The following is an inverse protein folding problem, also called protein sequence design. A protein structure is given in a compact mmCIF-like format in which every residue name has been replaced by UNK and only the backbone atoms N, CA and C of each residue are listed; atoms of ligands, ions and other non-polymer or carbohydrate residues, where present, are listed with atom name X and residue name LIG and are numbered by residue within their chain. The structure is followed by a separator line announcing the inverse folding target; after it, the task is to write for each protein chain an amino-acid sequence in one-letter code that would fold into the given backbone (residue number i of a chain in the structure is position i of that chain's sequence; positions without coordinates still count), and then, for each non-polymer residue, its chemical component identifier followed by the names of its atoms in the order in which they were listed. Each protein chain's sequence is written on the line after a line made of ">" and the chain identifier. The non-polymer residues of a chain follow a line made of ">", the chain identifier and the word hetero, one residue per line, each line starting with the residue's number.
data_IF_358673085498
#
_entry.id   IF_358673085498
#
_cell.length_a   1.000
_cell.length_b   1.000
_cell.length_c   1.000
_cell.angle_alpha   90.00
_cell.angle_beta   90.00
_cell.angle_gamma   90.00
#
_symmetry.space_group_name_H-M   'P 1'
#
loop_
_entity.id
_entity.type
_entity.pdbx_description
1 polymer ?
#
# COMPACT_ATOMS: atom_id res chain seq x y z
N UNK A 1 13.92 -3.46 -4.50
CA UNK A 1 14.16 -2.82 -5.30
C UNK A 1 14.75 -3.84 -6.66
N UNK A 2 13.96 -4.25 -7.02
CA UNK A 2 14.09 -5.21 -8.58
C UNK A 2 13.49 -4.52 -9.68
N UNK A 3 14.25 -3.70 -10.55
CA UNK A 3 14.06 -3.07 -11.93
C UNK A 3 14.40 -4.22 -13.03
N UNK A 4 13.37 -4.96 -13.75
CA UNK A 4 13.75 -5.25 -14.79
C UNK A 4 14.22 -4.29 -15.81
N UNK A 5 14.85 -4.18 -16.67
CA UNK A 5 16.00 -3.28 -17.54
C UNK A 5 14.77 -2.31 -18.15
N UNK A 6 13.02 -2.36 -18.30
CA UNK A 6 12.75 -2.21 -19.37
C UNK A 6 11.31 -1.50 -18.76
N UNK A 7 11.32 -1.57 -17.42
CA UNK A 7 10.23 -0.76 -17.07
C UNK A 7 10.44 0.13 -16.23
N UNK A 8 9.70 1.20 -16.21
CA UNK A 8 10.27 2.69 -15.57
C UNK A 8 8.82 2.97 -14.70
N UNK A 9 9.02 3.19 -13.24
CA UNK A 9 8.01 3.76 -12.51
C UNK A 9 8.20 5.10 -11.92
N UNK A 10 7.02 5.82 -12.28
CA UNK A 10 6.97 7.19 -12.17
C UNK A 10 6.11 7.23 -10.87
N UNK A 11 6.26 7.77 -9.79
CA UNK A 11 5.63 8.12 -8.64
C UNK A 11 5.43 9.40 -7.67
N UNK A 12 4.71 9.60 -7.45
CA UNK A 12 4.04 10.91 -6.22
C UNK A 12 3.78 11.05 -5.24
N UNK A 13 3.97 11.84 -4.12
CA UNK A 13 3.53 11.58 -2.87
C UNK A 13 3.07 12.98 -2.39
N UNK A 14 2.13 13.30 -1.20
CA UNK A 14 2.01 14.80 -1.11
C UNK A 14 1.31 14.41 0.61
N UNK A 15 1.85 14.94 1.53
CA UNK A 15 1.60 14.91 3.10
C UNK A 15 0.11 16.42 2.91
N UNK A 16 -0.71 16.22 3.62
CA UNK A 16 -1.99 16.70 3.48
C UNK A 16 -1.63 17.23 5.11
N UNK A 17 -1.30 17.11 6.00
CA UNK A 17 -0.82 17.92 6.92
C UNK A 17 0.84 18.43 7.51
N UNK A 18 0.96 19.40 8.47
CA UNK A 18 2.45 19.77 8.79
C UNK A 18 3.07 18.81 9.43
N UNK A 19 2.02 17.73 10.23
CA UNK A 19 2.99 16.52 11.05
C UNK A 19 2.90 15.42 10.08
N UNK A 20 2.97 15.60 8.84
CA UNK A 20 2.96 14.39 7.79
C UNK A 20 2.62 13.17 8.33
N UNK A 21 1.61 13.34 9.29
CA UNK A 21 0.78 12.11 9.56
C UNK A 21 -0.07 11.57 8.29
N UNK A 22 -0.53 12.30 7.11
CA UNK A 22 -1.50 12.20 6.48
C UNK A 22 -0.67 12.36 4.95
N UNK A 23 -0.47 11.54 4.29
CA UNK A 23 0.15 11.49 3.20
C UNK A 23 -0.94 10.48 1.98
N UNK A 24 -1.17 11.29 0.32
CA UNK A 24 -1.55 10.73 -0.76
C UNK A 24 -0.55 10.07 -1.63
N UNK A 25 -0.41 9.45 -2.35
CA UNK A 25 0.46 9.12 -3.58
C UNK A 25 -0.03 8.34 -4.55
N UNK A 26 0.27 8.12 -5.85
CA UNK A 26 0.31 7.74 -6.79
C UNK A 26 1.51 7.23 -7.74
N UNK A 27 1.27 6.36 -8.28
CA UNK A 27 2.12 5.05 -8.48
C UNK A 27 2.08 5.12 -10.36
N UNK A 28 2.89 5.10 -11.22
CA UNK A 28 2.51 4.56 -12.34
C UNK A 28 3.63 4.17 -13.10
N UNK A 29 3.61 2.60 -13.29
CA UNK A 29 4.54 1.80 -13.62
C UNK A 29 4.56 1.98 -15.05
N UNK A 30 5.67 1.86 -16.24
CA UNK A 30 5.39 1.89 -17.45
C UNK A 30 6.48 1.27 -17.88
N UNK A 31 5.75 -0.24 -18.73
CA UNK A 31 6.43 -0.92 -19.06
C UNK A 31 6.56 -0.50 -20.67
N UNK A 32 8.03 -0.96 -21.03
CA UNK A 32 7.43 -0.10 -22.83
C UNK A 32 7.52 -1.98 -23.57
N UNK A 33 7.58 -2.76 -22.90
CA UNK A 33 7.32 -4.30 -23.64
C UNK A 33 5.77 -4.60 -23.36
N UNK A 34 5.50 -4.62 -21.98
CA UNK A 34 3.82 -4.75 -22.41
C UNK A 34 3.16 -3.69 -21.88
N UNK A 35 1.93 -3.51 -22.40
CA UNK A 35 1.11 -2.95 -22.45
C UNK A 35 0.07 -2.80 -21.28
N UNK A 36 0.52 -2.79 -20.09
CA UNK A 36 0.04 -3.23 -18.53
C UNK A 36 0.14 -1.97 -18.22
N UNK A 37 -0.66 -1.08 -18.70
CA UNK A 37 -0.40 0.26 -17.52
C UNK A 37 -1.56 -0.01 -15.90
N UNK A 38 -0.34 -0.30 -15.08
CA UNK A 38 -1.18 -0.64 -13.64
C UNK A 38 -0.73 0.78 -12.90
N UNK A 39 -2.29 1.35 -13.16
CA UNK A 39 -1.77 2.93 -12.33
C UNK A 39 -2.06 2.83 -10.67
N UNK A 40 -1.71 3.29 -10.00
CA UNK A 40 -2.15 2.69 -8.36
C UNK A 40 -2.02 4.71 -7.73
N UNK A 41 -2.81 4.40 -7.06
CA UNK A 41 -2.81 6.17 -6.17
C UNK A 41 -3.45 5.58 -4.42
N UNK A 42 -3.31 6.03 -3.90
CA UNK A 42 -3.45 5.20 -2.25
C UNK A 42 -3.06 6.62 -1.34
N UNK A 43 -3.52 6.27 0.06
CA UNK A 43 -3.47 7.04 0.80
C UNK A 43 -2.58 6.18 2.21
N UNK A 44 -1.66 7.06 2.49
CA UNK A 44 -1.22 6.79 4.50
C UNK A 44 -1.49 7.34 5.23
N UNK A 45 -2.01 7.10 6.69
CA UNK A 45 -2.20 7.55 7.84
C UNK A 45 -1.90 6.83 8.98
N UNK A 46 -0.65 7.74 9.41
CA UNK A 46 -0.07 7.40 10.67
C UNK A 46 -0.67 8.31 11.74
N UNK A 47 -1.70 6.87 12.23
CA UNK A 47 -3.15 7.43 12.90
C UNK A 47 -2.52 7.48 14.12
N UNK A 48 -0.72 7.35 14.88
CA UNK A 48 -0.55 7.54 16.01
C UNK A 48 1.23 7.01 15.74
N UNK A 49 2.54 7.22 16.57
CA UNK A 49 3.60 7.22 16.87
C UNK A 49 3.88 5.72 16.16
N UNK A 50 3.39 4.71 16.59
CA UNK A 50 3.12 3.08 16.73
C UNK A 50 2.10 2.45 15.48
N UNK A 51 0.96 3.46 15.13
CA UNK A 51 0.03 2.53 14.16
C UNK A 51 -0.04 3.34 13.06
N UNK A 52 0.47 2.71 11.47
CA UNK A 52 0.13 3.35 10.06
C UNK A 52 -0.73 2.22 9.37
N UNK A 53 -1.93 2.89 8.87
CA UNK A 53 -3.02 2.49 7.59
C UNK A 53 -2.31 3.04 6.27
N UNK A 54 -2.27 1.96 5.41
CA UNK A 54 -2.39 2.21 4.20
C UNK A 54 -3.52 1.82 3.18
N UNK A 55 -3.56 2.43 1.95
CA UNK A 55 -5.03 1.95 1.36
C UNK A 55 -4.67 1.78 -0.46
N UNK A 56 -3.70 1.42 -0.54
CA UNK A 56 -3.86 1.74 -2.24
C UNK A 56 -4.72 0.66 -2.97
N UNK A 57 -5.37 1.26 -3.89
CA UNK A 57 -5.59 1.18 -4.82
C UNK A 57 -5.32 1.23 -6.59
N UNK A 58 -5.77 0.12 -6.86
CA UNK A 58 -5.23 0.25 -8.66
C UNK A 58 -6.46 0.28 -9.33
N UNK A 59 -6.13 0.38 -10.84
CA UNK A 59 -7.39 0.84 -12.05
C UNK A 59 -8.25 -0.47 -12.02
N UNK A 60 -7.14 -1.71 -11.97
CA UNK A 60 -8.24 -2.74 -12.01
C UNK A 60 -9.14 -2.79 -10.58
N UNK A 61 -9.47 -2.21 -9.62
CA UNK A 61 -10.43 -1.91 -8.89
C UNK A 61 -9.99 -3.01 -7.49
N UNK A 62 -8.61 -3.33 -7.52
CA UNK A 62 -8.14 -3.85 -6.57
C UNK A 62 -7.53 -3.16 -5.19
N UNK A 63 -8.28 -3.31 -4.24
CA UNK A 63 -7.77 -2.04 -3.09
C UNK A 63 -7.24 -3.14 -1.81
N UNK A 64 -5.78 -2.90 -1.43
CA UNK A 64 -5.17 -3.47 -0.78
C UNK A 64 -5.12 -2.31 0.57
N UNK A 65 -5.58 -3.18 1.28
CA UNK A 65 -5.62 -2.82 3.09
C UNK A 65 -4.58 -3.10 3.72
N UNK A 66 -3.78 -2.12 4.24
CA UNK A 66 -2.93 -2.68 5.52
C UNK A 66 -2.77 -1.89 6.42
N UNK A 67 -2.95 -2.35 7.76
CA UNK A 67 -2.92 -2.04 9.19
C UNK A 67 -1.60 -2.58 9.81
N UNK A 68 -0.70 -1.90 10.24
CA UNK A 68 0.60 -1.61 10.65
C UNK A 68 1.09 -1.19 11.94
N UNK A 69 1.21 -2.21 13.55
CA UNK A 69 1.02 -1.81 14.50
C UNK A 69 2.14 -2.16 15.36
N UNK A 70 3.35 -1.26 15.76
CA UNK A 70 3.97 -1.81 16.85
C UNK A 70 3.63 -2.07 18.36
N UNK A 71 3.34 -3.41 18.52
CA UNK A 71 2.71 -3.66 20.06
C UNK A 71 4.28 -3.16 21.11
N UNK A 72 5.14 -3.40 20.52
CA UNK A 72 6.55 -2.86 21.16
C UNK A 72 7.75 -2.51 20.56
N UNK A 73 8.69 -2.05 20.90
CA UNK A 73 9.97 -1.51 20.09
C UNK A 73 10.21 -2.63 19.20
N UNK A 74 10.26 -3.78 19.88
CA UNK A 74 10.81 -4.83 19.31
C UNK A 74 9.97 -6.04 18.54
N UNK A 75 8.35 -5.73 18.52
CA UNK A 75 7.63 -6.35 17.85
C UNK A 75 6.76 -5.64 17.54
N UNK A 76 6.73 -6.13 16.14
CA UNK A 76 5.25 -5.68 15.48
C UNK A 76 4.16 -6.42 14.35
N UNK A 77 3.12 -6.21 14.55
CA UNK A 77 1.81 -6.62 14.37
C UNK A 77 1.23 -5.86 12.94
N UNK A 78 1.16 -6.74 11.93
CA UNK A 78 0.41 -6.27 10.57
C UNK A 78 -0.43 -7.01 9.72
N UNK A 79 -1.93 -6.30 9.71
CA UNK A 79 -3.35 -6.85 9.21
C UNK A 79 -2.87 -6.79 7.94
N UNK A 80 -3.67 -7.01 7.39
CA UNK A 80 -4.09 -7.17 5.46
C UNK A 80 -5.08 -7.27 5.34
N UNK A 81 -5.49 -6.62 3.93
CA UNK A 81 -7.06 -7.33 3.84
C UNK A 81 -6.66 -6.88 1.92
N UNK A 82 -6.54 -7.58 1.00
CA UNK A 82 -7.37 -7.69 -0.74
C UNK A 82 -8.29 -7.85 -1.15
N UNK A 83 -9.54 -6.52 -1.29
CA UNK A 83 -10.55 -6.45 -1.97
C UNK A 83 -10.58 -6.69 -3.50
N UNK A 84 -11.56 -6.90 -4.05
CA UNK A 84 -11.92 -6.70 -5.37
C UNK A 84 -12.77 -5.80 -5.69
N UNK A 85 -12.91 -4.46 -5.62
CA UNK A 85 -13.93 -3.22 -5.76
C UNK A 85 -15.34 -3.82 -6.43
N UNK A 86 -14.24 -4.13 -7.92
CA UNK A 86 -15.26 -4.54 -8.77
C UNK A 86 -16.25 -5.64 -8.50
N UNK A 87 -15.65 -6.47 -7.74
CA UNK A 87 -16.40 -8.03 -7.55
C UNK A 87 -16.63 -8.19 -6.26
N UNK A 88 -17.43 -7.40 -5.39
CA UNK A 88 -17.50 -7.30 -4.11
C UNK A 88 -18.32 -8.35 -3.43
N UNK A 89 -19.09 -9.85 -4.41
CA UNK A 89 -19.24 -10.78 -4.36
C UNK A 89 -18.06 -11.89 -4.07
N UNK A 90 -16.92 -11.83 -4.06
CA UNK A 90 -16.06 -12.52 -4.00
C UNK A 90 -15.02 -12.11 -2.31
N UNK A 91 -14.57 -13.67 -2.18
CA UNK A 91 -14.21 -13.73 -0.86
C UNK A 91 -12.93 -12.56 -0.58
N UNK A 92 -12.61 -11.74 0.47
CA UNK A 92 -11.36 -10.99 0.38
C UNK A 92 -10.46 -12.14 0.51
N UNK A 93 -8.79 -11.52 0.46
CA UNK A 93 -8.01 -11.86 1.01
C UNK A 93 -7.70 -11.15 2.21
N UNK A 94 -7.79 -12.06 3.14
CA UNK A 94 -6.69 -11.30 4.76
C UNK A 94 -5.80 -12.16 4.84
N UNK A 95 -5.07 -11.06 5.27
CA UNK A 95 -3.50 -11.93 6.09
C UNK A 95 -3.20 -10.96 7.26
N UNK A 96 -2.49 -12.36 8.00
CA UNK A 96 -2.28 -11.31 9.40
C UNK A 96 -0.30 -12.20 9.61
N UNK A 97 0.44 -11.24 9.81
CA UNK A 97 1.64 -11.38 10.51
C UNK A 97 2.18 -10.49 11.23
N UNK A 98 3.00 -11.34 11.99
CA UNK A 98 3.68 -10.72 13.70
C UNK A 98 5.11 -11.19 13.07
N UNK A 99 5.85 -9.78 13.36
CA UNK A 99 7.43 -9.69 13.14
C UNK A 99 8.14 -9.50 14.16
N UNK A 100 9.02 -9.35 14.91
CA UNK A 100 9.85 -9.90 15.79
C UNK A 100 11.22 -9.62 15.53
N UNK A 101 11.99 -8.75 16.23
CA UNK A 101 13.21 -8.12 16.12
C UNK A 101 14.04 -9.09 17.74
N UNK A 102 14.94 -9.54 17.40
CA UNK A 102 15.93 -10.22 18.45
C UNK A 102 17.13 -9.13 18.84
#
# INVERSE_FOLDING_TARGET
>A
MLLHSDCLLASYVRYLDKEKKISVGVAIPQCLITQESNFVAGGSWAINHLSTVKAPIDLHGKLEALLHHNITEKACLTISGKFDIKYLNKVAGIGLAIALEL
#
